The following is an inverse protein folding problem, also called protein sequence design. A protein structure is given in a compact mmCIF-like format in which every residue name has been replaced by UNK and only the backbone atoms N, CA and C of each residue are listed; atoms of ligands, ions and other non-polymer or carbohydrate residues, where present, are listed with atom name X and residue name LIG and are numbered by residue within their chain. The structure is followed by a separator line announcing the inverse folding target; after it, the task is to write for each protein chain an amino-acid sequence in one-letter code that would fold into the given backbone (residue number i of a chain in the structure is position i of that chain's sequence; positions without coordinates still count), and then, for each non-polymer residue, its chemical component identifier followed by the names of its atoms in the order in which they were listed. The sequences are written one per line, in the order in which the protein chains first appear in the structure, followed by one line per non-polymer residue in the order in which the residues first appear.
data_IF_944194677941
#
_entry.id   IF_944194677941
#
_cell.length_a   1.000
_cell.length_b   1.000
_cell.length_c   1.000
_cell.angle_alpha   90.00
_cell.angle_beta   90.00
_cell.angle_gamma   90.00
#
_symmetry.space_group_name_H-M   'P 1'
#
loop_
_entity.id
_entity.type
_entity.pdbx_description
1 polymer ?
#
# COMPACT_ATOMS: atom_id res chain seq x y z
N UNK A 1 8.38 4.65 1.15
CA UNK A 1 9.47 4.16 1.96
C UNK A 1 8.94 4.49 3.45
N UNK A 2 9.23 4.74 4.31
CA UNK A 2 9.03 5.21 5.74
C UNK A 2 9.37 5.24 6.97
N UNK A 3 9.20 5.63 7.72
CA UNK A 3 10.05 5.99 9.30
C UNK A 3 10.77 4.60 9.67
N UNK A 4 10.29 3.55 9.88
CA UNK A 4 11.05 1.83 10.12
C UNK A 4 12.11 1.32 8.82
N UNK A 5 11.67 2.02 7.40
CA UNK A 5 13.05 2.16 6.37
C UNK A 5 14.32 2.28 7.16
N UNK A 6 15.04 1.45 7.43
CA UNK A 6 16.42 1.07 7.75
C UNK A 6 17.96 0.30 7.28
N UNK A 7 18.93 0.58 7.58
CA UNK A 7 20.18 -0.42 7.15
C UNK A 7 20.34 -0.39 6.09
N UNK A 8 20.33 -2.23 5.05
CA UNK A 8 20.11 -2.04 3.86
C UNK A 8 19.17 -2.00 2.50
N UNK A 9 17.46 -1.27 3.31
CA UNK A 9 16.86 -0.97 2.56
C UNK A 9 16.76 0.69 2.19
N UNK A 10 17.51 1.30 3.56
CA UNK A 10 17.87 2.45 3.23
C UNK A 10 19.05 2.67 2.00
N UNK A 11 19.94 1.85 2.04
CA UNK A 11 20.64 1.67 1.60
C UNK A 11 20.85 1.60 0.08
N UNK A 12 20.18 0.73 -0.25
CA UNK A 12 19.09 0.46 -1.49
C UNK A 12 18.49 1.60 -2.43
N UNK A 13 18.00 2.12 -1.02
CA UNK A 13 16.91 3.88 -1.47
C UNK A 13 17.93 4.66 -1.86
N UNK A 14 18.94 5.44 -1.51
CA UNK A 14 20.19 6.17 -1.73
C UNK A 14 20.52 6.08 -2.85
N UNK A 15 20.87 4.71 -3.24
CA UNK A 15 21.32 4.18 -4.35
C UNK A 15 20.46 4.44 -5.70
N UNK A 16 19.23 4.04 -5.50
CA UNK A 16 18.08 4.11 -6.59
C UNK A 16 18.02 6.08 -6.84
N UNK A 17 17.90 6.51 -5.61
CA UNK A 17 17.71 7.84 -5.87
C UNK A 17 19.21 8.71 -6.30
N UNK A 18 20.39 7.60 -5.59
CA UNK A 18 21.56 8.56 -6.49
C UNK A 18 21.75 8.43 -8.36
N UNK A 19 21.39 7.21 -8.53
CA UNK A 19 21.80 6.77 -9.99
C UNK A 19 20.32 7.64 -11.01
N UNK A 20 19.77 8.17 -10.34
CA UNK A 20 18.14 8.93 -11.15
C UNK A 20 17.51 7.77 -11.53
N UNK A 21 17.46 6.75 -11.27
CA UNK A 21 16.46 5.51 -11.52
C UNK A 21 15.37 4.75 -11.28
N UNK A 22 14.82 5.90 -10.09
CA UNK A 22 14.07 6.41 -9.24
C UNK A 22 13.42 7.04 -8.60
N UNK A 23 12.36 7.60 -8.02
CA UNK A 23 12.20 8.55 -7.67
C UNK A 23 11.74 7.99 -6.12
N UNK A 24 11.86 8.31 -4.85
CA UNK A 24 11.34 7.65 -3.36
C UNK A 24 10.53 8.89 -3.48
N UNK A 25 9.52 8.17 -2.84
CA UNK A 25 7.79 8.22 -2.29
C UNK A 25 8.30 8.23 -0.98
N UNK A 26 7.00 8.61 -0.16
CA UNK A 26 7.06 7.81 1.54
C UNK A 26 7.28 9.54 2.33
N UNK A 27 7.39 8.82 3.86
CA UNK A 27 8.25 9.62 4.77
C UNK A 27 9.71 9.87 4.60
N UNK A 28 10.42 10.31 5.95
CA UNK A 28 11.89 10.57 5.82
C UNK A 28 12.03 9.25 6.86
N UNK A 29 13.41 8.08 6.33
CA UNK A 29 13.92 7.65 6.88
C UNK A 29 14.39 7.12 8.17
N UNK A 30 14.78 5.87 8.92
CA UNK A 30 15.36 6.02 10.46
C UNK A 30 16.68 6.01 10.26
N UNK A 31 17.63 6.24 9.19
CA UNK A 31 18.87 6.70 9.47
C UNK A 31 20.28 6.03 9.96
N UNK A 32 19.80 4.70 10.04
CA UNK A 32 20.11 3.30 10.65
C UNK A 32 21.40 3.02 9.17
N UNK A 33 21.30 3.48 7.98
CA UNK A 33 22.30 2.72 6.86
C UNK A 33 24.20 3.01 7.57
N UNK A 34 24.36 1.47 8.23
CA UNK A 34 25.77 1.57 8.84
C UNK A 34 26.61 0.68 8.02
N UNK A 35 27.27 0.57 7.47
CA UNK A 35 28.34 -0.79 7.17
C UNK A 35 28.75 -1.29 8.82
N UNK A 36 28.85 -2.79 8.46
CA UNK A 36 29.20 -3.31 10.21
C UNK A 36 29.97 -5.02 9.82
N UNK A 37 30.92 -4.78 10.99
CA UNK A 37 31.46 -5.94 10.91
C UNK A 37 30.81 -6.91 12.08
N UNK A 38 30.89 -8.31 11.48
CA UNK A 38 30.23 -9.33 12.83
C UNK A 38 31.61 -9.65 13.53
N UNK A 39 31.59 -10.30 14.51
CA UNK A 39 32.40 -10.87 15.64
C UNK A 39 32.08 -12.05 16.07
N UNK A 40 31.94 -13.46 15.74
CA UNK A 40 31.84 -14.63 16.73
C UNK A 40 32.35 -14.59 17.51
N UNK A 41 31.22 -14.92 18.99
CA UNK A 41 31.55 -14.77 20.13
C UNK A 41 31.42 -16.47 20.68
N UNK A 42 32.54 -16.97 21.52
CA UNK A 42 32.73 -17.93 22.10
C UNK A 42 31.45 -19.10 22.41
N UNK A 43 29.94 -18.04 22.54
CA UNK A 43 29.07 -18.86 22.82
C UNK A 43 28.08 -18.95 21.79
N UNK A 44 28.43 -18.92 20.59
CA UNK A 44 27.71 -18.72 19.37
C UNK A 44 27.32 -17.74 18.49
N UNK A 45 26.75 -17.07 19.66
CA UNK A 45 26.03 -15.94 19.50
C UNK A 45 27.37 -14.61 18.59
N UNK A 46 26.67 -13.75 17.84
CA UNK A 46 27.17 -12.85 16.89
C UNK A 46 27.01 -11.08 17.14
N UNK A 47 28.08 -10.98 17.53
CA UNK A 47 28.49 -8.99 18.03
C UNK A 47 28.58 -8.52 16.37
N UNK A 48 27.73 -7.16 15.94
CA UNK A 48 27.61 -6.88 14.87
C UNK A 48 28.11 -5.10 15.15
N UNK A 49 29.17 -5.01 14.79
CA UNK A 49 29.70 -3.90 15.58
C UNK A 49 30.09 -2.93 13.75
N UNK A 50 29.10 -0.96 14.35
CA UNK A 50 28.80 -0.49 13.13
C UNK A 50 30.09 -0.03 12.75
N UNK A 51 31.14 -0.01 12.10
CA UNK A 51 32.43 0.61 11.54
C UNK A 51 32.14 2.32 10.49
N UNK A 52 30.67 2.60 10.42
CA UNK A 52 30.89 3.77 9.32
C UNK A 52 29.79 3.67 8.49
N UNK A 53 29.19 4.91 8.25
CA UNK A 53 27.86 4.90 7.01
C UNK A 53 28.55 4.43 5.86
N UNK A 54 27.42 3.72 5.59
CA UNK A 54 27.09 2.88 3.83
C UNK A 54 27.95 3.73 3.23
N UNK A 55 28.33 3.58 2.45
CA UNK A 55 28.64 4.68 0.87
C UNK A 55 28.43 4.20 -0.70
N UNK A 56 28.26 4.89 -1.12
CA UNK A 56 27.48 4.96 -2.61
C UNK A 56 28.67 4.57 -3.42
N UNK A 57 28.39 4.02 -4.59
CA UNK A 57 29.37 3.38 -5.71
C UNK A 57 29.92 5.20 -5.72
N UNK A 58 29.44 5.81 -5.93
CA UNK A 58 29.53 7.39 -6.68
C UNK A 58 30.22 7.92 -4.99
N UNK A 59 31.01 6.99 -4.52
CA UNK A 59 31.83 7.45 -2.99
C UNK A 59 31.04 8.23 -2.20
N UNK A 60 29.69 9.31 -2.52
CA UNK A 60 29.03 9.64 -1.37
C UNK A 60 28.62 8.74 -0.24
N UNK A 61 28.58 9.31 0.95
CA UNK A 61 28.11 8.76 2.34
C UNK A 61 26.63 8.91 2.43
N UNK A 62 26.17 7.65 3.11
CA UNK A 62 24.63 7.73 3.16
C UNK A 62 24.08 8.72 4.67
N UNK A 63 23.60 9.38 4.75
CA UNK A 63 23.13 10.35 5.72
C UNK A 63 22.69 9.80 7.21
N UNK A 64 23.14 9.68 8.35
CA UNK A 64 23.16 9.47 9.28
C UNK A 64 21.80 9.66 10.32
N UNK A 65 21.38 10.69 9.45
CA UNK A 65 19.84 10.72 10.07
C UNK A 65 18.38 10.53 9.22
N UNK A 66 18.91 9.62 8.10
CA UNK A 66 18.26 9.19 7.57
C UNK A 66 17.83 9.68 6.19
N UNK A 67 17.29 9.14 4.89
CA UNK A 67 16.84 9.85 3.26
C UNK A 67 16.04 10.28 3.67
N UNK A 68 15.98 11.25 2.85
CA UNK A 68 14.90 12.23 2.61
C UNK A 68 14.01 11.83 1.44
N UNK A 69 12.80 11.88 1.05
CA UNK A 69 11.88 10.90 0.25
C UNK A 69 12.21 12.65 -1.02
N UNK A 70 11.84 12.13 -2.13
CA UNK A 70 11.38 13.18 -2.70
C UNK A 70 10.50 13.58 -3.19
N UNK A 71 9.07 12.71 -2.69
CA UNK A 71 7.76 13.39 -2.53
C UNK A 71 7.39 12.78 -1.17
N UNK A 72 7.52 14.13 -0.29
CA UNK A 72 6.55 13.57 1.34
C UNK A 72 5.36 13.04 1.13
N UNK A 73 5.16 12.38 1.55
CA UNK A 73 4.03 11.07 2.00
C UNK A 73 3.26 10.58 3.45
N UNK A 74 3.17 11.96 3.69
CA UNK A 74 2.29 11.68 5.17
C UNK A 74 1.35 10.71 5.51
N UNK A 75 1.28 9.55 6.20
CA UNK A 75 0.31 8.56 6.18
C UNK A 75 0.92 8.09 7.95
N UNK A 76 -0.46 7.83 8.63
CA UNK A 76 -0.50 7.43 10.09
C UNK A 76 0.38 5.74 10.68
N UNK A 77 1.39 5.87 10.71
CA UNK A 77 1.94 4.85 10.70
C UNK A 77 1.23 3.51 11.65
N UNK A 78 0.06 4.04 12.53
CA UNK A 78 -0.91 2.89 12.80
C UNK A 78 -1.41 2.71 12.10
N UNK A 79 -1.49 3.10 10.92
CA UNK A 79 -2.50 2.26 9.66
C UNK A 79 -1.89 1.65 8.56
N UNK A 80 -0.59 2.07 8.60
CA UNK A 80 0.20 1.25 7.99
C UNK A 80 0.89 0.08 8.60
N UNK A 81 0.61 -0.06 9.95
CA UNK A 81 1.68 -1.45 10.79
C UNK A 81 0.33 -2.15 10.67
N UNK A 82 -1.38 -1.88 10.61
CA UNK A 82 -2.63 -2.40 10.90
C UNK A 82 -2.67 -2.97 9.26
N UNK A 83 -2.08 -2.14 7.82
CA UNK A 83 -2.28 -2.70 7.19
C UNK A 83 -1.31 -3.74 6.44
N UNK A 84 0.26 -3.33 7.35
CA UNK A 84 0.88 -4.60 7.05
C UNK A 84 0.67 -6.22 7.95
N UNK A 85 0.21 -5.87 9.33
CA UNK A 85 -0.65 -6.68 9.92
C UNK A 85 -1.75 -7.71 8.92
N UNK A 86 -2.69 -7.44 8.55
CA UNK A 86 -3.50 -7.54 7.79
C UNK A 86 -3.90 -6.43 6.85
N UNK A 87 -3.58 -7.18 5.64
CA UNK A 87 -3.67 -6.71 3.97
C UNK A 87 -4.84 -6.84 3.64
N UNK A 88 -6.09 -7.84 3.51
CA UNK A 88 -7.28 -7.55 3.63
C UNK A 88 -8.10 -8.00 4.72
N UNK A 89 -7.99 -7.15 5.78
CA UNK A 89 -8.73 -6.95 6.82
C UNK A 89 -9.71 -5.99 6.42
N UNK A 90 -10.85 -5.89 6.30
CA UNK A 90 -12.10 -4.73 6.24
C UNK A 90 -11.68 -3.60 6.83
N UNK A 91 -10.40 -2.83 7.07
CA UNK A 91 -10.18 -1.65 7.16
C UNK A 91 -11.42 -0.68 6.81
N UNK A 92 -12.30 -0.80 7.89
CA UNK A 92 -13.20 0.03 7.44
C UNK A 92 -13.08 1.64 7.29
N UNK A 93 -12.29 2.33 6.08
CA UNK A 93 -11.79 2.92 5.76
C UNK A 93 -12.21 4.69 6.32
N UNK A 94 -12.08 4.83 7.81
CA UNK A 94 -12.46 5.87 8.73
C UNK A 94 -12.25 7.14 7.54
N UNK A 95 -13.66 7.76 7.03
CA UNK A 95 -13.41 8.99 6.49
C UNK A 95 -12.77 10.03 6.63
N UNK A 96 -11.46 10.45 5.72
CA UNK A 96 -11.27 11.38 5.73
C UNK A 96 -12.14 12.29 4.89
N UNK A 97 -13.49 12.24 4.83
CA UNK A 97 -14.29 12.81 4.10
C UNK A 97 -15.14 13.39 5.00
N UNK A 98 -15.01 14.00 6.40
CA UNK A 98 -15.75 14.15 7.24
C UNK A 98 -15.65 16.30 7.61
N UNK A 99 -15.28 16.65 6.82
CA UNK A 99 -15.52 18.28 6.93
C UNK A 99 -16.27 18.60 5.57
N UNK A 100 -17.51 17.70 5.35
CA UNK A 100 -19.04 17.88 4.47
C UNK A 100 -19.89 17.56 4.96
N UNK A 101 -20.47 18.49 5.71
CA UNK A 101 -21.71 18.43 6.24
C UNK A 101 -22.58 17.69 5.17
N UNK A 102 -23.23 16.29 5.53
CA UNK A 102 -23.93 15.70 3.80
C UNK A 102 -23.72 14.18 4.85
N UNK A 103 -25.47 14.35 5.25
CA UNK A 103 -26.01 13.12 5.85
C UNK A 103 -25.97 12.12 4.63
N UNK A 104 -24.80 11.66 4.16
CA UNK A 104 -25.07 10.08 3.27
C UNK A 104 -24.21 9.08 3.87
N UNK A 105 -25.28 8.04 4.37
CA UNK A 105 -24.34 6.56 4.62
C UNK A 105 -23.67 6.28 4.00
N UNK A 106 -22.36 6.07 3.50
CA UNK A 106 -21.59 5.08 2.51
C UNK A 106 -22.03 3.99 2.84
N UNK A 107 -22.82 3.39 2.26
CA UNK A 107 -23.39 1.74 1.73
C UNK A 107 -22.43 0.88 1.75
N UNK A 108 -21.53 0.49 1.93
CA UNK A 108 -20.12 -0.74 1.44
C UNK A 108 -20.76 -1.39 0.29
N UNK A 109 -19.89 -1.16 -0.39
CA UNK A 109 -19.43 -1.50 -2.00
C UNK A 109 -18.07 -2.86 -1.38
N UNK A 110 -18.87 -3.79 -1.15
CA UNK A 110 -18.09 -5.12 -0.81
C UNK A 110 -18.99 -6.30 -1.02
N UNK A 111 -19.05 -6.69 -2.37
CA UNK A 111 -19.94 -8.26 -3.04
C UNK A 111 -20.90 -7.69 -3.29
N UNK A 112 -21.04 -7.85 -4.60
CA UNK A 112 -22.67 -8.32 -5.48
C UNK A 112 -23.36 -8.77 -4.12
N UNK A 113 -24.75 -8.24 -3.85
CA UNK A 113 -25.77 -8.95 -2.58
C UNK A 113 -25.78 -10.29 -3.28
N UNK A 114 -24.80 -11.45 -3.10
CA UNK A 114 -25.80 -12.90 -3.06
C UNK A 114 -26.60 -12.45 -2.30
N UNK A 115 -27.94 -12.46 -2.66
CA UNK A 115 -29.49 -12.58 -2.15
C UNK A 115 -29.36 -13.68 -1.31
N UNK A 116 -29.54 -13.59 0.24
CA UNK A 116 -30.14 -14.57 0.55
C UNK A 116 -30.78 -15.28 0.38
N UNK A 117 -30.55 -16.30 -0.35
CA UNK A 117 -32.44 -17.00 -0.24
C UNK A 117 -32.48 -18.10 0.77
N UNK A 118 -33.21 -17.69 1.59
CA UNK A 118 -33.75 -18.72 2.27
C UNK A 118 -34.17 -20.32 2.11
N UNK A 119 -33.93 -21.42 3.13
CA UNK A 119 -34.35 -22.54 2.38
C UNK A 119 -35.75 -22.76 1.64
N UNK A 120 -36.55 -21.78 1.98
CA UNK A 120 -37.84 -21.58 2.00
C UNK A 120 -37.90 -21.51 0.40
N UNK A 121 -36.85 -20.29 0.09
CA UNK A 121 -37.05 -20.38 -1.35
C UNK A 121 -36.48 -20.62 -2.12
N UNK A 122 -35.49 -21.67 -2.10
CA UNK A 122 -35.03 -22.89 -2.46
C UNK A 122 -36.07 -23.78 -2.84
N UNK A 123 -36.87 -24.06 -2.32
CA UNK A 123 -37.80 -25.20 -2.15
C UNK A 123 -39.11 -24.57 -3.18
N UNK A 124 -39.09 -23.40 -2.59
CA UNK A 124 -40.13 -22.90 -3.15
C UNK A 124 -39.84 -23.16 -5.67
N UNK A 125 -38.01 -22.56 -5.62
CA UNK A 125 -37.91 -22.43 -7.05
C UNK A 125 -37.75 -24.05 -7.27
N UNK A 126 -37.51 -24.91 -6.55
CA UNK A 126 -37.37 -26.19 -6.90
C UNK A 126 -39.04 -26.84 -7.41
N UNK A 127 -39.81 -26.60 -6.77
CA UNK A 127 -41.16 -27.33 -6.58
C UNK A 127 -41.95 -26.22 -7.82
N UNK A 128 -41.39 -25.39 -8.12
CA UNK A 128 -42.16 -24.56 -9.39
C UNK A 128 -41.34 -25.11 -10.84
N UNK A 129 -40.49 -25.77 -10.79
CA UNK A 129 -39.75 -26.16 -12.11
C UNK A 129 -38.62 -25.03 -12.74
N UNK A 130 -38.26 -24.35 -11.88
CA UNK A 130 -37.17 -23.45 -12.58
C UNK A 130 -35.96 -23.92 -12.64
N UNK A 131 -35.05 -24.34 -14.28
CA UNK A 131 -33.96 -24.72 -14.02
C UNK A 131 -33.21 -24.04 -14.18
N UNK A 132 -32.26 -23.37 -13.22
CA UNK A 132 -31.45 -22.34 -13.03
C UNK A 132 -30.40 -22.63 -14.65
N UNK A 133 -30.60 -23.80 -14.93
CA UNK A 133 -29.10 -24.33 -15.75
C UNK A 133 -29.90 -24.17 -17.30
N UNK A 134 -31.12 -23.78 -17.93
CA UNK A 134 -31.83 -23.43 -18.95
C UNK A 134 -31.44 -22.10 -19.45
N UNK A 135 -30.03 -21.50 -19.55
CA UNK A 135 -29.46 -21.23 -21.01
C UNK A 135 -30.30 -19.96 -21.58
N UNK A 136 -30.79 -18.93 -20.98
CA UNK A 136 -31.24 -17.75 -21.59
C UNK A 136 -30.33 -16.43 -20.89
N UNK A 137 -29.34 -16.61 -22.16
CA UNK A 137 -29.49 -15.37 -22.07
C UNK A 137 -28.94 -13.98 -21.28
N UNK A 138 -28.33 -14.60 -19.51
CA UNK A 138 -28.00 -13.19 -19.16
C UNK A 138 -26.82 -12.83 -20.17
N UNK A 139 -27.09 -12.21 -20.88
CA UNK A 139 -25.73 -11.12 -21.60
C UNK A 139 -24.40 -11.72 -20.33
N UNK A 140 -23.10 -12.14 -21.38
CA UNK A 140 -21.62 -12.00 -21.26
C UNK A 140 -21.48 -10.43 -21.02
N UNK A 141 -21.78 -10.13 -19.80
CA UNK A 141 -21.21 -8.40 -19.33
C UNK A 141 -19.94 -8.72 -19.63
N UNK A 142 -19.46 -8.18 -20.38
CA UNK A 142 -18.12 -8.22 -20.83
C UNK A 142 -17.40 -8.17 -18.97
N UNK A 143 -16.78 -8.71 -18.85
CA UNK A 143 -16.22 -8.53 -17.59
C UNK A 143 -15.25 -7.37 -18.04
N UNK A 144 -15.71 -6.54 -16.89
CA UNK A 144 -14.86 -5.41 -16.82
C UNK A 144 -13.59 -5.66 -16.19
N UNK A 145 -12.89 -5.29 -16.50
CA UNK A 145 -11.50 -5.85 -15.47
C UNK A 145 -11.82 -4.99 -14.64
N UNK A 146 -12.28 -5.54 -13.11
CA UNK A 146 -12.59 -5.27 -11.53
C UNK A 146 -11.04 -4.33 -11.12
N UNK A 147 -11.85 -2.90 -11.53
CA UNK A 147 -10.47 -2.10 -10.96
C UNK A 147 -9.97 -2.06 -9.94
N UNK A 148 -8.58 -1.86 -10.38
CA UNK A 148 -7.50 -2.42 -9.02
C UNK A 148 -7.81 -1.44 -7.92
N UNK A 149 -8.11 -2.51 -6.74
CA UNK A 149 -8.35 -0.86 -5.33
C UNK A 149 -6.70 -1.48 -4.45
N UNK A 150 -6.52 -0.34 -4.30
CA UNK A 150 -4.91 0.28 -3.86
C UNK A 150 -5.74 -0.17 -1.52
N UNK A 151 -5.15 -1.06 -1.11
CA UNK A 151 -5.11 -1.11 -0.17
C UNK A 151 -4.23 -0.33 0.66
N UNK A 152 -2.97 -0.30 0.29
CA UNK A 152 -1.94 0.35 0.63
C UNK A 152 -2.34 1.61 0.94
N UNK A 153 -2.03 2.36 2.53
CA UNK A 153 -2.58 3.99 2.59
C UNK A 153 -1.29 4.60 2.41
N UNK A 154 -0.01 3.89 2.31
CA UNK A 154 0.95 4.81 1.97
C UNK A 154 1.23 4.90 -0.13
N UNK A 155 0.85 4.00 -0.71
CA UNK A 155 0.70 3.73 -2.21
C UNK A 155 -0.79 4.56 -2.43
N UNK A 156 -1.73 4.56 -1.55
CA UNK A 156 -3.01 5.27 -2.05
C UNK A 156 -2.37 6.89 -1.89
N UNK A 157 -2.45 7.35 -0.96
CA UNK A 157 -1.72 8.55 -0.94
C UNK A 157 -0.48 8.99 -1.78
N UNK A 158 0.35 8.31 -1.83
CA UNK A 158 1.13 8.43 -3.30
C UNK A 158 0.78 8.66 -4.39
N UNK A 159 -0.18 7.60 -4.97
CA UNK A 159 -1.36 7.71 -5.76
C UNK A 159 -1.67 8.95 -6.25
N UNK A 160 -2.29 9.57 -5.07
CA UNK A 160 -3.63 10.77 -5.21
C UNK A 160 -2.31 11.89 -5.44
N UNK A 161 -1.39 11.99 -5.19
CA UNK A 161 -0.23 13.07 -4.96
C UNK A 161 0.40 13.20 -6.44
N UNK A 162 0.34 11.68 -7.27
CA UNK A 162 0.90 11.66 -8.55
C UNK A 162 0.07 12.09 -9.37
N UNK A 163 -1.33 11.67 -9.27
CA UNK A 163 -2.51 11.81 -9.99
C UNK A 163 -3.10 13.44 -9.91
N UNK A 164 -2.81 13.79 -9.00
CA UNK A 164 -2.93 15.36 -8.61
C UNK A 164 -2.20 16.23 -9.53
N UNK A 165 -0.65 15.94 -9.50
CA UNK A 165 0.43 16.43 -10.57
C UNK A 165 0.51 16.50 -11.50
N UNK A 166 -0.38 15.53 -12.27
CA UNK A 166 -0.77 14.84 -13.43
C UNK A 166 -1.83 15.79 -14.37
N UNK A 167 -2.71 16.62 -13.39
CA UNK A 167 -3.87 17.21 -13.59
C UNK A 167 -3.20 18.67 -13.71
N UNK A 168 -2.71 19.14 -12.54
CA UNK A 168 -1.99 20.28 -12.99
C UNK A 168 -1.06 20.92 -13.69
N UNK A 169 0.04 19.82 -14.03
CA UNK A 169 0.57 19.83 -15.24
C UNK A 169 -0.08 19.84 -16.69
N UNK A 170 -1.39 18.98 -16.99
CA UNK A 170 -2.32 19.61 -18.41
C UNK A 170 -3.15 20.38 -18.15
N UNK A 171 -3.30 21.42 -17.21
CA UNK A 171 -3.90 22.84 -17.25
C UNK A 171 -2.69 23.63 -17.89
N UNK A 172 -1.57 23.64 -17.68
CA UNK A 172 -0.59 24.68 -17.50
C UNK A 172 0.20 24.74 -19.34
N UNK A 173 -0.85 23.87 -20.26
CA UNK A 173 -0.38 23.67 -21.24
C UNK A 173 -1.31 24.36 -22.32
#
# INVERSE_FOLDING_TARGET
MNSGTSGSAEALAAMLRASGAGLILGSKTAGLAFAGKEYSLKGGSKLRLATGPVTLGNGMAISTNGLKPDIDVTVNPDDEHAYYADAFSLVRRNAIAAVGTGTNQFAGTNGTRRARFGEAELVREHRAGVDRDSGETARAREFEPEKPVVNDPALARALDLLKGLAVVRQSRS
#
